data_IF_647100789176
#
_entry.id   IF_647100789176
#
_cell.length_a   1.000
_cell.length_b   1.000
_cell.length_c   1.000
_cell.angle_alpha   90.00
_cell.angle_beta   90.00
_cell.angle_gamma   90.00
#
_symmetry.space_group_name_H-M   'P 1'
#
loop_
_entity.id
_entity.type
_entity.pdbx_description
1 polymer ?
#
# COMPACT_ATOMS: atom_id res chain seq x y z
N UNK A 1 -37.05 2.68 61.98
CA UNK A 1 -37.06 1.38 61.83
C UNK A 1 -38.56 1.45 61.72
N UNK A 2 -39.07 0.70 60.99
CA UNK A 2 -40.46 0.37 60.73
C UNK A 2 -40.97 -0.99 60.86
N UNK A 3 -41.34 -1.22 62.15
CA UNK A 3 -42.14 -2.41 62.79
C UNK A 3 -43.97 -2.46 62.17
N UNK A 4 -44.27 -3.81 61.58
CA UNK A 4 -46.03 -4.09 61.41
C UNK A 4 -46.04 -4.79 62.61
N UNK A 5 -47.39 -4.50 63.54
CA UNK A 5 -47.99 -5.08 64.68
C UNK A 5 -48.89 -5.76 63.99
N UNK A 6 -49.44 -6.74 64.44
CA UNK A 6 -50.60 -7.48 64.67
C UNK A 6 -51.32 -7.93 65.44
N UNK A 7 -52.22 -7.34 65.81
CA UNK A 7 -53.30 -7.41 67.28
C UNK A 7 -54.32 -7.77 67.36
N UNK A 8 -54.84 -9.35 67.95
CA UNK A 8 -56.08 -9.90 67.85
C UNK A 8 -56.80 -10.12 69.24
N UNK A 9 -57.48 -10.04 69.66
CA UNK A 9 -58.31 -10.55 70.95
C UNK A 9 -58.11 -11.81 71.17
N UNK A 10 -57.43 -12.37 72.19
CA UNK A 10 -57.63 -14.17 72.04
C UNK A 10 -56.30 -14.30 71.13
N UNK A 11 -55.50 -13.53 70.69
CA UNK A 11 -54.86 -14.10 69.77
C UNK A 11 -52.74 -13.88 70.50
N UNK A 12 -52.39 -14.32 69.83
CA UNK A 12 -50.77 -13.66 70.28
C UNK A 12 -50.28 -12.58 69.33
N UNK A 13 -49.72 -11.60 69.79
CA UNK A 13 -49.27 -10.34 68.78
C UNK A 13 -48.10 -10.87 68.35
N UNK A 14 -47.90 -10.80 67.10
CA UNK A 14 -46.90 -11.02 65.86
C UNK A 14 -46.44 -9.18 65.78
N UNK A 15 -45.22 -9.20 65.54
CA UNK A 15 -44.03 -8.02 64.98
C UNK A 15 -43.63 -8.61 64.17
N UNK A 16 -43.29 -7.98 63.22
CA UNK A 16 -42.56 -8.22 62.13
C UNK A 16 -41.06 -6.75 62.09
N UNK A 17 -40.25 -6.80 62.04
CA UNK A 17 -39.11 -5.62 61.85
C UNK A 17 -38.74 -5.86 60.32
N UNK A 18 -39.17 -4.91 59.92
CA UNK A 18 -38.76 -4.57 58.25
C UNK A 18 -37.60 -3.85 58.41
N UNK A 19 -36.58 -3.89 57.59
CA UNK A 19 -35.69 -3.37 57.34
C UNK A 19 -35.49 -3.34 55.80
N UNK A 20 -34.93 -1.75 55.16
CA UNK A 20 -35.39 -1.53 54.01
C UNK A 20 -33.78 -0.91 53.40
N UNK A 21 -33.06 -1.43 52.92
CA UNK A 21 -31.43 -0.92 52.52
C UNK A 21 -31.49 -0.17 51.10
N UNK A 22 -31.47 0.53 51.09
CA UNK A 22 -31.05 1.57 49.59
C UNK A 22 -29.80 1.29 49.13
N UNK A 23 -29.56 0.86 48.19
CA UNK A 23 -28.18 0.67 47.31
C UNK A 23 -27.62 2.09 46.42
N UNK A 24 -26.99 2.65 46.58
CA UNK A 24 -26.66 3.32 45.43
C UNK A 24 -26.44 3.54 43.91
N UNK A 25 -26.72 4.12 42.86
CA UNK A 25 -26.68 3.94 41.84
C UNK A 25 -25.56 3.24 41.20
N UNK A 26 -25.64 2.32 40.39
CA UNK A 26 -24.22 2.15 40.00
C UNK A 26 -23.65 2.73 38.16
N UNK A 27 -22.72 3.18 38.37
CA UNK A 27 -22.50 3.80 37.13
C UNK A 27 -21.67 3.55 36.56
N UNK A 28 -21.28 3.90 35.47
CA UNK A 28 -19.69 3.37 33.91
C UNK A 28 -19.54 4.73 33.52
N UNK A 29 -18.21 4.83 33.72
CA UNK A 29 -17.45 5.41 33.33
C UNK A 29 -16.81 5.42 31.19
N UNK A 30 -16.78 6.13 30.54
CA UNK A 30 -16.45 5.63 29.66
C UNK A 30 -16.46 6.47 28.53
N UNK A 31 -15.38 6.27 27.36
CA UNK A 31 -15.27 7.31 26.49
C UNK A 31 -16.05 7.19 25.64
N UNK A 32 -16.32 8.01 25.08
CA UNK A 32 -17.78 8.12 23.85
C UNK A 32 -17.50 7.20 22.88
N UNK A 33 -15.84 7.07 22.23
CA UNK A 33 -16.09 6.06 21.17
C UNK A 33 -15.84 4.97 21.64
N UNK A 34 -15.67 4.72 22.70
CA UNK A 34 -15.48 3.13 23.88
C UNK A 34 -14.15 2.65 23.73
N UNK A 35 -13.00 3.28 23.53
CA UNK A 35 -11.93 3.27 23.05
C UNK A 35 -10.94 3.32 24.53
N UNK A 36 -10.22 2.34 25.36
CA UNK A 36 -9.47 2.79 26.30
C UNK A 36 -7.80 3.08 25.89
N UNK A 37 -7.71 3.07 24.73
CA UNK A 37 -5.93 2.91 24.28
C UNK A 37 -6.37 3.99 22.82
N UNK A 38 -5.85 4.78 22.95
CA UNK A 38 -5.79 5.98 22.38
C UNK A 38 -4.01 6.42 21.47
N UNK A 39 -4.21 6.03 20.60
CA UNK A 39 -2.82 6.25 19.19
C UNK A 39 -2.83 7.30 18.73
N UNK A 40 -1.51 7.95 19.17
CA UNK A 40 -1.35 9.49 18.09
C UNK A 40 -0.03 9.39 17.56
N UNK A 41 0.24 10.64 16.77
CA UNK A 41 1.46 10.78 16.58
C UNK A 41 2.09 12.03 17.60
N UNK A 42 3.41 11.64 17.42
CA UNK A 42 3.91 13.02 18.22
C UNK A 42 3.78 14.31 17.99
N UNK A 43 3.38 15.24 19.11
CA UNK A 43 3.18 16.47 18.83
C UNK A 43 1.57 16.95 18.64
N UNK A 44 0.76 16.02 18.61
CA UNK A 44 -0.37 16.21 17.85
C UNK A 44 -1.32 16.31 19.14
N UNK A 45 -2.70 17.42 18.92
CA UNK A 45 -3.35 17.31 20.12
C UNK A 45 -4.79 16.35 19.96
N UNK A 46 -5.42 16.05 21.27
CA UNK A 46 -5.96 15.23 21.18
C UNK A 46 -7.17 15.87 22.17
N UNK A 47 -8.45 15.61 21.68
CA UNK A 47 -9.62 15.70 22.13
C UNK A 47 -10.14 14.83 23.11
N UNK A 48 -10.17 14.90 24.52
CA UNK A 48 -10.68 13.61 25.71
C UNK A 48 -12.41 13.71 25.36
N UNK A 49 -13.53 12.95 24.79
CA UNK A 49 -14.66 13.07 24.87
C UNK A 49 -15.09 11.33 26.23
N UNK A 50 -15.38 12.06 27.43
CA UNK A 50 -15.83 11.10 28.40
C UNK A 50 -17.14 11.37 28.45
N UNK A 51 -17.70 10.29 28.88
CA UNK A 51 -19.29 10.00 29.37
C UNK A 51 -20.00 9.27 30.76
N UNK A 52 -20.50 9.49 31.12
CA UNK A 52 -20.80 8.77 32.69
C UNK A 52 -22.46 8.12 32.50
N UNK A 53 -22.57 7.01 32.31
CA UNK A 53 -24.05 6.37 32.25
C UNK A 53 -24.25 5.76 33.34
N UNK A 54 -25.57 5.99 34.05
CA UNK A 54 -26.39 5.01 35.22
C UNK A 54 -26.76 3.85 34.32
N UNK A 55 -26.27 3.11 35.23
CA UNK A 55 -26.78 1.43 34.84
C UNK A 55 -28.15 0.95 35.45
N UNK A 56 -28.41 1.68 35.63
CA UNK A 56 -30.16 1.34 36.23
C UNK A 56 -31.04 1.81 35.39
N UNK A 57 -30.88 3.12 34.85
CA UNK A 57 -31.76 3.94 33.95
C UNK A 57 -31.14 4.07 32.93
N UNK A 58 -29.94 3.54 32.62
CA UNK A 58 -29.16 3.36 31.28
C UNK A 58 -29.42 4.88 30.61
N UNK A 59 -29.18 5.91 31.51
CA UNK A 59 -29.22 7.13 30.89
C UNK A 59 -27.78 8.10 31.15
N UNK A 60 -27.51 9.06 30.35
CA UNK A 60 -26.12 9.41 30.46
C UNK A 60 -26.21 10.63 31.79
N UNK A 61 -25.19 10.61 32.61
CA UNK A 61 -25.89 12.08 33.63
C UNK A 61 -25.29 13.47 33.31
N UNK A 62 -25.58 14.29 32.96
CA UNK A 62 -25.68 15.64 33.02
C UNK A 62 -24.87 15.92 34.58
N UNK A 63 -24.45 17.41 34.79
CA UNK A 63 -23.66 17.53 35.79
C UNK A 63 -22.75 16.97 36.63
N UNK A 64 -22.02 16.50 36.07
CA UNK A 64 -20.85 15.81 37.05
C UNK A 64 -19.77 16.55 36.85
N UNK A 65 -19.05 16.49 37.77
CA UNK A 65 -17.16 16.98 37.60
C UNK A 65 -16.80 15.81 37.65
N UNK A 66 -15.76 16.40 36.56
CA UNK A 66 -15.19 15.23 35.68
C UNK A 66 -13.43 15.61 35.63
N UNK A 67 -12.75 15.30 36.14
CA UNK A 67 -11.33 16.05 36.38
C UNK A 67 -10.77 14.68 35.59
N UNK A 68 -9.12 15.12 35.10
CA UNK A 68 -8.26 14.27 34.57
C UNK A 68 -7.14 14.76 35.36
N UNK A 69 -6.06 13.50 35.25
CA UNK A 69 -5.05 14.05 35.80
C UNK A 69 -4.25 12.98 34.77
N UNK A 70 -2.53 13.36 34.28
CA UNK A 70 -1.71 12.75 33.77
C UNK A 70 -0.38 13.59 33.62
N UNK A 71 0.90 12.73 33.50
CA UNK A 71 2.17 12.83 33.28
C UNK A 71 2.59 14.84 32.95
N UNK A 72 2.17 15.56 32.16
CA UNK A 72 2.09 16.57 31.80
C UNK A 72 0.89 18.03 32.75
N UNK A 73 0.27 17.35 33.61
CA UNK A 73 -1.32 18.34 34.30
C UNK A 73 -2.53 17.77 34.31
N UNK A 74 -2.81 18.31 35.18
CA UNK A 74 -4.12 18.01 35.53
C UNK A 74 -5.42 18.88 34.99
N UNK A 75 -6.71 18.55 35.28
CA UNK A 75 -7.65 19.59 34.69
C UNK A 75 -9.63 18.95 34.96
N UNK A 76 -10.58 20.01 34.14
CA UNK A 76 -11.68 19.58 34.30
C UNK A 76 -12.05 19.39 32.98
N UNK A 77 -13.08 18.46 32.52
CA UNK A 77 -13.67 18.18 31.16
C UNK A 77 -15.02 19.06 31.34
N UNK A 78 -15.45 19.55 30.13
CA UNK A 78 -16.76 20.50 30.34
C UNK A 78 -17.57 19.54 29.36
N UNK A 79 -18.77 19.78 30.00
CA UNK A 79 -20.09 19.82 28.77
C UNK A 79 -20.46 21.03 28.19
N UNK A 80 -20.48 21.29 27.06
CA UNK A 80 -20.62 22.86 26.28
C UNK A 80 -22.13 22.71 26.28
N UNK A 81 -22.59 21.88 25.51
CA UNK A 81 -23.83 21.39 24.54
C UNK A 81 -25.07 20.69 25.85
N UNK A 82 -24.65 20.01 26.88
CA UNK A 82 -25.60 19.39 28.11
C UNK A 82 -26.19 18.33 27.65
N UNK A 83 -25.20 17.55 27.05
CA UNK A 83 -25.44 16.33 26.36
C UNK A 83 -24.85 15.14 27.30
N UNK A 84 -24.21 15.46 27.65
CA UNK A 84 -23.66 14.75 29.07
C UNK A 84 -22.37 14.06 28.64
N UNK A 85 -21.85 14.21 27.39
CA UNK A 85 -20.40 14.07 27.09
C UNK A 85 -19.50 15.56 27.12
N UNK A 86 -18.41 15.53 28.33
CA UNK A 86 -17.51 15.82 28.85
C UNK A 86 -15.82 15.94 27.96
N UNK A 87 -15.50 17.14 27.99
CA UNK A 87 -14.57 17.14 26.67
C UNK A 87 -13.79 18.05 26.89
N UNK A 88 -12.06 17.50 26.85
CA UNK A 88 -11.09 18.50 27.17
C UNK A 88 -9.88 18.15 26.01
N UNK A 89 -9.08 19.05 25.77
CA UNK A 89 -7.91 19.05 24.78
C UNK A 89 -6.37 19.01 25.82
N UNK A 90 -6.06 18.03 25.47
CA UNK A 90 -4.83 18.24 25.52
C UNK A 90 -3.24 18.17 24.65
N UNK A 91 -2.69 19.31 24.29
CA UNK A 91 -2.25 19.98 23.51
C UNK A 91 -0.44 19.07 23.14
N UNK A 92 0.02 19.54 22.45
CA UNK A 92 1.51 19.11 21.96
C UNK A 92 1.91 17.69 22.50
N UNK A 93 1.22 16.60 22.55
CA UNK A 93 1.72 15.15 23.29
C UNK A 93 3.06 14.94 22.99
N UNK A 94 4.05 14.89 24.04
CA UNK A 94 5.62 14.36 23.25
C UNK A 94 5.40 12.81 23.12
N UNK A 95 6.29 12.23 22.32
CA UNK A 95 6.35 10.95 21.94
C UNK A 95 6.58 10.14 23.28
N UNK A 96 6.09 9.06 23.28
CA UNK A 96 5.95 7.98 24.81
C UNK A 96 4.28 7.36 24.82
N UNK A 97 4.58 6.72 26.03
CA UNK A 97 3.23 6.44 26.74
C UNK A 97 3.00 6.96 28.20
N UNK A 98 2.04 7.08 27.78
CA UNK A 98 0.99 7.88 29.12
C UNK A 98 -0.68 7.49 29.89
N UNK A 99 -0.22 7.12 30.94
CA UNK A 99 -1.55 6.99 32.16
C UNK A 99 -2.54 8.26 32.52
N UNK A 100 -3.65 8.29 31.92
CA UNK A 100 -4.54 9.32 31.95
C UNK A 100 -5.70 9.17 32.79
N UNK A 101 -5.79 9.16 34.43
CA UNK A 101 -6.82 9.10 35.21
C UNK A 101 -7.49 9.95 35.62
N UNK A 102 -8.99 9.60 34.76
CA UNK A 102 -10.42 10.31 35.16
C UNK A 102 -10.68 9.87 36.20
N UNK A 103 -11.02 11.24 36.67
CA UNK A 103 -11.75 11.22 38.21
C UNK A 103 -13.38 11.67 38.17
N UNK A 104 -14.20 11.07 38.55
CA UNK A 104 -15.59 11.25 38.21
C UNK A 104 -16.25 11.82 39.98
N UNK A 105 -16.61 13.15 39.94
CA UNK A 105 -17.19 13.61 41.28
C UNK A 105 -18.72 14.01 40.79
N UNK A 106 -20.00 13.36 41.42
CA UNK A 106 -21.48 13.41 40.90
C UNK A 106 -22.10 13.76 42.41
N UNK A 107 -23.35 13.38 42.67
CA UNK A 107 -23.99 13.33 43.65
C UNK A 107 -24.16 12.01 44.55
N UNK A 108 -24.22 12.59 45.58
CA UNK A 108 -23.82 10.70 46.70
C UNK A 108 -24.51 9.66 46.62
N UNK A 109 -25.92 9.58 46.22
CA UNK A 109 -26.72 8.94 45.22
C UNK A 109 -26.12 7.22 44.22
N UNK A 110 -25.14 8.23 43.84
CA UNK A 110 -24.58 7.47 42.53
C UNK A 110 -23.20 6.59 43.44
N UNK A 111 -22.98 5.56 42.58
CA UNK A 111 -21.69 5.31 42.90
C UNK A 111 -20.74 5.23 41.91
N UNK A 112 -19.62 6.15 41.95
CA UNK A 112 -18.96 6.32 41.04
C UNK A 112 -17.76 5.44 40.66
N UNK A 113 -17.24 4.99 39.26
CA UNK A 113 -16.01 4.69 39.19
C UNK A 113 -15.26 5.16 38.05
N UNK A 114 -13.84 5.27 39.14
CA UNK A 114 -12.78 5.81 37.91
C UNK A 114 -11.90 5.05 36.39
N UNK A 115 -12.06 6.02 35.58
CA UNK A 115 -11.21 5.29 34.22
C UNK A 115 -9.91 5.53 34.33
N UNK A 116 -9.29 4.69 33.53
CA UNK A 116 -7.88 4.88 33.29
C UNK A 116 -7.71 4.63 32.14
N UNK A 117 -7.18 5.57 31.02
CA UNK A 117 -7.17 5.94 30.05
C UNK A 117 -5.49 5.31 29.17
N UNK A 118 -4.87 4.86 28.55
CA UNK A 118 -4.03 4.49 27.63
C UNK A 118 -3.17 5.52 26.54
N UNK A 119 -2.45 6.52 26.79
CA UNK A 119 -2.08 7.67 25.65
C UNK A 119 -0.86 6.99 25.40
N UNK A 120 -0.76 6.50 23.81
CA UNK A 120 0.22 6.18 23.20
C UNK A 120 0.89 6.71 21.86
N UNK A 121 1.70 7.75 22.12
CA UNK A 121 2.33 8.66 21.39
C UNK A 121 3.47 8.15 20.56
N UNK A 122 3.11 7.40 19.37
CA UNK A 122 4.40 6.97 18.49
C UNK A 122 4.06 7.21 17.15
N UNK A 123 5.73 7.83 16.57
CA UNK A 123 5.58 7.84 15.33
C UNK A 123 5.19 6.32 14.39
N UNK A 124 4.40 6.61 12.82
CA UNK A 124 4.04 5.69 12.46
C UNK A 124 5.51 5.32 11.94
N UNK A 125 5.54 3.53 11.98
CA UNK A 125 6.60 3.08 11.52
C UNK A 125 6.92 3.16 9.71
N UNK A 126 7.08 3.61 9.52
CA UNK A 126 7.62 4.10 7.17
C UNK A 126 6.97 3.20 6.64
N UNK A 127 6.33 3.14 6.09
CA UNK A 127 5.91 2.12 4.96
C UNK A 127 6.82 0.71 4.87
N UNK A 128 6.57 -0.50 5.23
CA UNK A 128 7.91 -1.46 4.72
C UNK A 128 7.70 -2.07 3.46
N UNK A 129 6.90 -1.18 2.96
CA UNK A 129 6.21 -1.80 1.24
C UNK A 129 7.50 -1.12 0.29
N UNK A 130 7.65 0.61 0.78
CA UNK A 130 8.50 1.25 0.06
C UNK A 130 9.96 0.52 0.06
N UNK A 131 10.47 0.17 1.18
CA UNK A 131 11.78 -1.02 1.37
C UNK A 131 11.62 -2.11 0.92
N UNK A 132 10.47 -2.47 0.87
CA UNK A 132 10.68 -4.03 -0.14
C UNK A 132 10.80 -4.06 -1.75
N UNK A 133 9.78 -3.15 -1.90
CA UNK A 133 9.89 -2.22 -2.86
C UNK A 133 11.44 -2.39 -4.11
N UNK A 134 12.03 -0.87 -2.89
CA UNK A 134 13.45 -0.81 -3.43
C UNK A 134 14.49 -1.93 -3.11
N UNK A 135 14.43 -2.53 -2.40
CA UNK A 135 15.20 -4.22 -1.95
C UNK A 135 15.06 -5.26 -2.87
N UNK A 136 13.64 -5.24 -3.78
CA UNK A 136 13.10 -5.84 -4.82
C UNK A 136 14.01 -5.41 -6.14
N UNK A 137 13.86 -4.30 -6.56
CA UNK A 137 14.49 -3.17 -7.74
C UNK A 137 15.83 -3.28 -7.43
N UNK A 138 16.38 -3.60 -6.30
CA UNK A 138 17.91 -3.35 -5.97
C UNK A 138 18.63 -5.09 -6.49
N UNK A 139 18.30 -6.08 -5.91
CA UNK A 139 18.57 -7.26 -6.58
C UNK A 139 17.65 -7.63 -8.20
N UNK A 140 17.13 -7.08 -8.29
CA UNK A 140 16.30 -7.46 -10.04
C UNK A 140 18.22 -6.98 -10.64
N UNK A 141 18.40 -5.57 -10.84
CA UNK A 141 19.23 -4.97 -11.19
C UNK A 141 20.65 -5.81 -10.63
N UNK A 142 21.02 -6.10 -10.01
CA UNK A 142 22.35 -6.98 -9.46
C UNK A 142 22.37 -8.43 -10.07
N UNK A 143 21.08 -9.03 -10.24
CA UNK A 143 21.29 -10.75 -10.78
C UNK A 143 21.05 -10.13 -12.31
N UNK A 144 20.71 -9.37 -13.18
CA UNK A 144 20.91 -8.45 -14.63
C UNK A 144 22.16 -8.40 -14.74
N UNK A 145 23.11 -7.47 -13.52
CA UNK A 145 24.51 -7.48 -14.20
C UNK A 145 25.65 -8.22 -13.80
N UNK A 146 25.08 -9.52 -12.86
CA UNK A 146 25.85 -10.62 -12.43
C UNK A 146 25.67 -11.66 -13.53
N UNK A 147 24.73 -11.78 -14.20
CA UNK A 147 24.16 -12.75 -15.48
C UNK A 147 25.12 -12.18 -16.48
N UNK A 148 25.15 -10.87 -17.09
CA UNK A 148 25.47 -10.58 -17.81
C UNK A 148 27.00 -10.35 -18.24
N UNK A 149 27.66 -10.71 -16.60
CA UNK A 149 29.05 -10.64 -16.70
C UNK A 149 29.79 -11.83 -16.63
N UNK A 150 28.78 -13.20 -16.25
CA UNK A 150 28.97 -14.26 -15.90
C UNK A 150 29.43 -14.71 -17.86
N UNK A 151 28.20 -14.44 -18.62
CA UNK A 151 28.00 -14.50 -20.04
C UNK A 151 29.13 -13.74 -20.71
N UNK A 152 29.25 -12.89 -20.46
CA UNK A 152 30.81 -12.18 -21.11
C UNK A 152 31.79 -12.57 -20.79
N UNK A 153 32.28 -13.13 -19.63
CA UNK A 153 33.48 -14.07 -19.26
C UNK A 153 33.22 -15.31 -19.95
N UNK A 154 32.50 -15.91 -19.97
CA UNK A 154 32.12 -17.49 -20.55
C UNK A 154 32.07 -17.40 -22.48
N UNK A 155 31.25 -16.67 -22.75
CA UNK A 155 30.65 -16.83 -23.84
C UNK A 155 31.81 -15.53 -25.21
N UNK A 156 31.45 -14.61 -24.24
CA UNK A 156 31.98 -13.57 -25.49
C UNK A 156 33.07 -13.06 -25.87
N UNK A 157 33.62 -13.66 -24.21
CA UNK A 157 35.53 -12.79 -24.32
C UNK A 157 36.50 -14.70 -25.48
N UNK A 158 36.15 -15.65 -25.89
CA UNK A 158 36.47 -16.45 -26.67
C UNK A 158 35.48 -16.55 -27.60
N UNK A 159 36.26 -16.72 -28.66
CA UNK A 159 35.22 -16.83 -30.07
C UNK A 159 35.26 -18.65 -29.69
N UNK A 160 33.73 -19.20 -30.78
CA UNK A 160 33.35 -20.32 -30.52
C UNK A 160 34.24 -21.45 -30.83
N UNK A 161 34.94 -21.21 -31.78
CA UNK A 161 35.90 -21.98 -31.88
C UNK A 161 36.83 -22.51 -30.73
N UNK A 162 37.85 -21.43 -30.10
CA UNK A 162 38.55 -21.57 -28.61
C UNK A 162 37.53 -22.31 -28.00
N UNK A 163 36.46 -22.04 -27.83
CA UNK A 163 35.58 -22.44 -26.29
C UNK A 163 35.43 -23.83 -27.04
N UNK A 164 34.79 -24.37 -27.64
CA UNK A 164 35.18 -25.45 -28.10
C UNK A 164 36.48 -26.68 -27.68
N UNK A 165 37.74 -26.11 -28.33
CA UNK A 165 39.04 -26.87 -27.87
C UNK A 165 38.98 -26.32 -26.45
N UNK A 166 38.66 -25.97 -25.63
CA UNK A 166 38.45 -25.89 -24.52
C UNK A 166 38.15 -26.97 -23.46
N UNK A 167 36.45 -26.61 -24.18
CA UNK A 167 35.36 -27.68 -23.30
C UNK A 167 36.05 -29.49 -23.48
N UNK A 168 36.74 -29.75 -24.90
CA UNK A 168 37.31 -30.81 -25.46
C UNK A 168 38.50 -31.05 -24.16
N UNK A 169 39.64 -30.01 -24.56
CA UNK A 169 41.25 -30.27 -23.08
C UNK A 169 40.48 -30.65 -22.02
N UNK A 170 39.38 -29.70 -21.28
CA UNK A 170 38.98 -30.12 -19.93
C UNK A 170 38.21 -31.34 -19.79
N UNK A 171 37.50 -31.52 -21.02
CA UNK A 171 36.78 -33.07 -20.56
C UNK A 171 38.21 -34.48 -20.99
N UNK A 172 38.59 -34.27 -21.38
CA UNK A 172 39.97 -35.25 -21.19
C UNK A 172 40.86 -35.30 -20.09
N UNK A 173 41.13 -34.09 -19.54
CA UNK A 173 41.46 -33.95 -18.12
C UNK A 173 40.53 -34.37 -17.04
N UNK A 174 39.70 -34.38 -17.17
CA UNK A 174 38.72 -35.02 -16.41
C UNK A 174 37.98 -36.47 -16.66
N UNK A 175 38.96 -37.06 -17.72
CA UNK A 175 38.64 -38.56 -17.78
C UNK A 175 37.35 -38.76 -18.60
N UNK A 176 36.80 -37.88 -18.94
CA UNK A 176 35.16 -37.91 -19.60
C UNK A 176 34.84 -38.28 -21.09
N UNK A 177 33.94 -39.38 -21.28
CA UNK A 177 33.80 -39.72 -22.63
C UNK A 177 33.25 -38.46 -23.84
N UNK A 178 34.10 -38.40 -24.61
CA UNK A 178 34.07 -37.57 -25.89
C UNK A 178 33.10 -37.41 -26.89
N UNK A 179 32.43 -36.91 -27.34
CA UNK A 179 31.67 -36.78 -28.29
C UNK A 179 31.98 -36.69 -29.59
N UNK A 180 31.59 -37.89 -30.50
CA UNK A 180 32.49 -37.95 -31.68
C UNK A 180 32.08 -36.41 -32.85
N UNK A 181 33.93 -36.02 -32.93
CA UNK A 181 33.05 -34.70 -33.46
C UNK A 181 33.11 -34.97 -35.24
N UNK A 182 32.28 -34.53 -35.64
CA UNK A 182 31.43 -33.88 -37.31
C UNK A 182 32.74 -33.62 -37.98
N UNK A 183 34.09 -34.11 -38.62
CA UNK A 183 35.18 -33.86 -39.34
C UNK A 183 34.81 -33.68 -40.64
N UNK A 184 34.84 -32.74 -41.79
CA UNK A 184 34.46 -32.95 -43.02
C UNK A 184 35.52 -33.84 -43.47
N UNK A 185 35.19 -34.93 -44.34
CA UNK A 185 36.11 -35.87 -45.12
C UNK A 185 36.23 -35.07 -46.06
N UNK A 186 37.83 -35.87 -46.46
CA UNK A 186 38.80 -35.12 -46.90
C UNK A 186 38.73 -34.81 -48.71
N UNK A 187 37.92 -35.83 -49.16
CA UNK A 187 37.51 -35.46 -50.20
C UNK A 187 36.09 -34.08 -50.95
N UNK A 188 35.36 -33.45 -49.50
CA UNK A 188 34.73 -32.53 -49.52
C UNK A 188 35.16 -31.59 -49.45
N UNK A 189 36.66 -31.55 -49.04
CA UNK A 189 37.68 -30.12 -48.66
C UNK A 189 38.28 -30.19 -49.71
N UNK A 190 38.81 -30.98 -50.84
CA UNK A 190 39.13 -30.72 -51.73
C UNK A 190 38.26 -30.77 -53.07
N UNK A 191 37.05 -30.43 -52.92
CA UNK A 191 36.32 -30.39 -53.91
C UNK A 191 35.98 -29.12 -53.40
N UNK A 192 36.07 -28.86 -52.44
CA UNK A 192 35.45 -27.52 -51.90
C UNK A 192 36.62 -26.21 -52.02
N UNK A 193 37.95 -26.78 -52.13
CA UNK A 193 39.44 -25.80 -52.85
C UNK A 193 39.29 -25.63 -54.13
N UNK A 194 39.25 -27.08 -55.32
CA UNK A 194 38.85 -27.09 -56.48
C UNK A 194 38.34 -26.00 -57.38
N UNK A 195 36.75 -25.72 -56.38
CA UNK A 195 35.40 -25.24 -56.59
C UNK A 195 35.61 -23.49 -56.86
N UNK A 196 36.84 -23.64 -55.53
CA UNK A 196 36.58 -21.99 -55.43
C UNK A 196 38.23 -21.35 -56.37
N UNK A 197 38.75 -22.56 -56.40
CA UNK A 197 39.97 -22.57 -57.79
C UNK A 197 39.38 -21.96 -59.00
N UNK A 198 38.15 -23.06 -58.91
CA UNK A 198 37.71 -22.68 -60.36
C UNK A 198 37.09 -21.83 -60.75
N UNK A 199 36.28 -20.65 -59.77
CA UNK A 199 35.54 -20.05 -59.34
C UNK A 199 36.19 -18.45 -59.42
N UNK A 200 37.48 -18.30 -59.47
CA UNK A 200 38.60 -17.60 -59.49
C UNK A 200 39.29 -17.91 -61.01
N UNK A 201 38.93 -18.74 -61.72
CA UNK A 201 39.36 -18.88 -63.25
C UNK A 201 38.15 -18.53 -64.88
N UNK A 202 37.53 -18.10 -63.72
CA UNK A 202 35.81 -18.05 -64.92
C UNK A 202 35.80 -16.33 -64.91
N UNK A 203 36.57 -15.76 -65.18
CA UNK A 203 36.28 -13.84 -65.56
C UNK A 203 37.54 -13.51 -66.49
N UNK A 204 37.22 -13.93 -68.29
CA UNK A 204 37.32 -13.01 -69.04
C UNK A 204 37.20 -13.16 -70.57
N UNK A 205 35.55 -12.86 -70.32
CA UNK A 205 35.48 -12.33 -71.80
C UNK A 205 34.82 -11.11 -71.97
N UNK A 206 35.56 -10.50 -72.54
CA UNK A 206 35.34 -9.18 -72.54
C UNK A 206 34.89 -8.99 -73.95
N UNK A 207 33.40 -8.44 -74.33
CA UNK A 207 32.89 -7.42 -74.98
C UNK A 207 32.86 -5.87 -75.39
N UNK A 208 33.11 -5.97 -76.82
CA UNK A 208 33.53 -4.82 -77.00
C UNK A 208 32.48 -3.26 -76.52
N UNK A 209 33.64 -2.32 -76.50
CA UNK A 209 33.22 -0.78 -76.45
C UNK A 209 32.48 -0.17 -77.70
N UNK A 210 31.99 0.63 -78.10
CA UNK A 210 31.89 1.36 -79.04
C UNK A 210 30.77 2.72 -78.58
N UNK A 211 31.48 4.20 -78.63
CA UNK A 211 31.42 4.90 -77.43
C UNK A 211 30.41 6.29 -77.63
N UNK A 212 30.11 7.37 -76.89
CA UNK A 212 29.89 8.75 -76.90
C UNK A 212 28.05 8.77 -77.23
N UNK A 213 27.88 10.11 -77.00
CA UNK A 213 28.52 11.71 -76.46
C UNK A 213 27.23 12.08 -75.53
N UNK A 214 27.93 13.26 -74.88
CA UNK A 214 26.82 14.42 -74.32
C UNK A 214 25.96 14.73 -74.47
N UNK A 215 25.17 14.95 -73.44
CA UNK A 215 24.39 16.50 -72.97
C UNK A 215 23.41 16.43 -71.98
N UNK A 216 23.78 17.70 -71.40
CA UNK A 216 22.81 18.70 -70.05
C UNK A 216 21.96 18.91 -70.66
N UNK A 217 20.68 19.15 -69.53
CA UNK A 217 19.80 19.91 -69.21
C UNK A 217 18.83 18.98 -68.78
N UNK A 218 18.34 19.47 -67.46
CA UNK A 218 17.13 20.85 -67.15
C UNK A 218 15.81 20.32 -67.03
N UNK A 219 14.84 20.64 -66.35
CA UNK A 219 13.36 20.74 -66.18
C UNK A 219 12.64 19.77 -65.80
N UNK A 220 11.93 19.94 -64.71
CA UNK A 220 10.71 20.27 -64.30
C UNK A 220 9.46 19.94 -64.63
N UNK A 221 8.80 19.62 -63.85
CA UNK A 221 7.13 19.51 -64.39
C UNK A 221 6.29 18.31 -65.28
N UNK A 222 5.13 17.64 -65.27
CA UNK A 222 4.26 17.87 -64.10
C UNK A 222 3.29 16.92 -64.55
N UNK A 223 2.26 16.51 -63.52
CA UNK A 223 1.38 15.93 -63.72
C UNK A 223 0.54 15.59 -62.48
N UNK A 224 0.06 16.71 -62.09
CA UNK A 224 -1.17 16.35 -60.81
C UNK A 224 -2.94 16.52 -61.94
N UNK A 225 -3.25 15.62 -61.81
CA UNK A 225 -5.04 15.79 -61.68
C UNK A 225 -6.07 14.26 -60.89
N UNK A 226 -6.14 14.93 -60.36
CA UNK A 226 -7.17 14.77 -59.60
C UNK A 226 -8.35 13.44 -59.62
N UNK A 227 -9.12 13.54 -58.61
CA UNK A 227 -11.00 12.54 -58.56
C UNK A 227 -10.98 12.79 -57.31
N UNK A 228 -11.79 13.98 -56.82
CA UNK A 228 -12.68 13.65 -55.79
C UNK A 228 -13.80 14.14 -55.97
N UNK A 229 -14.97 13.94 -55.95
CA UNK A 229 -16.47 14.00 -55.80
C UNK A 229 -17.18 12.81 -56.40
N UNK A 230 -18.04 12.10 -56.14
CA UNK A 230 -19.14 13.10 -55.02
C UNK A 230 -20.36 12.23 -54.43
N UNK A 231 -20.61 12.48 -53.64
CA UNK A 231 -22.35 11.96 -53.29
C UNK A 231 -22.59 13.61 -51.85
N UNK A 232 -23.10 14.07 -52.77
CA UNK A 232 -23.48 15.41 -51.38
C UNK A 232 -25.13 15.06 -51.91
N UNK A 233 -26.03 14.74 -50.55
CA UNK A 233 -27.24 14.88 -50.23
C UNK A 233 -27.09 16.08 -48.75
N UNK A 234 -27.60 17.45 -48.47
CA UNK A 234 -28.83 18.36 -48.87
C UNK A 234 -28.83 18.09 -46.92
N UNK A 235 -29.39 19.43 -46.61
CA UNK A 235 -29.34 20.54 -46.85
C UNK A 235 -29.77 21.68 -45.16
N UNK A 236 -29.04 22.24 -45.14
CA UNK A 236 -29.74 22.93 -43.77
C UNK A 236 -31.39 22.66 -43.53
N UNK A 237 -31.98 23.19 -42.31
CA UNK A 237 -32.71 24.02 -41.55
C UNK A 237 -32.66 23.97 -39.78
N UNK A 238 -32.22 25.36 -38.88
CA UNK A 238 -33.45 25.18 -37.91
C UNK A 238 -34.04 26.17 -38.06
N UNK A 239 -35.15 26.01 -37.93
CA UNK A 239 -35.29 26.70 -36.46
C UNK A 239 -36.86 26.04 -35.44
N UNK A 240 -36.64 27.12 -34.23
CA UNK A 240 -37.64 26.40 -32.95
C UNK A 240 -38.72 26.74 -33.52
N UNK A 241 -39.72 26.32 -32.41
CA UNK A 241 -41.12 27.20 -31.98
C UNK A 241 -42.70 26.33 -32.42
N UNK A 242 -42.85 26.42 -31.67
CA UNK A 242 -44.28 26.29 -30.94
C UNK A 242 -45.51 24.98 -31.60
N UNK A 243 -46.50 24.43 -30.39
CA UNK A 243 -47.45 23.83 -30.08
C UNK A 243 -47.63 22.73 -30.27
N UNK A 244 -48.08 21.79 -29.64
CA UNK A 244 -49.47 21.50 -28.64
C UNK A 244 -49.42 20.74 -27.03
#
# INVERSE_FOLDING_TARGET
MLTIKAQKENYENKELELRITVRKIQTKTQTAEGEENINIQPGEDIKLNISVLDLDSNITIEDALITYDWEYGEGVLEDQDGDGIYTATLEKIPAGSYKIEINVIIEDKYETQDLELTLTAVSPQGSIFLFLLVLIMGISIFTGITTYFIIYQKILKYPPTVRKVRKLRKRIQKDKTLKPMKVKERSSIIQDSLTEEKSHAVLKKEEEKIPKEDKITEKLEDSKVIKIDEEAKDSLKNPESSKK
#
